data_IF_717882711741
#
_entry.id   IF_717882711741
#
_cell.length_a   1.000
_cell.length_b   1.000
_cell.length_c   1.000
_cell.angle_alpha   90.00
_cell.angle_beta   90.00
_cell.angle_gamma   90.00
#
_symmetry.space_group_name_H-M   'P 1'
#
loop_
_entity.id
_entity.type
_entity.pdbx_description
1 polymer ?
#
# COMPACT_ATOMS: atom_id res chain seq x y z
N UNK A 1 -9.23 -0.34 17.30
CA UNK A 1 -10.11 0.88 18.96
C UNK A 1 -10.06 2.04 18.26
N UNK A 2 -9.43 2.79 18.13
CA UNK A 2 -8.86 4.27 18.34
C UNK A 2 -10.06 4.96 17.35
N UNK A 3 -10.42 4.47 15.92
CA UNK A 3 -11.29 4.38 15.10
C UNK A 3 -12.73 4.27 15.35
N UNK A 4 -13.09 3.58 16.21
CA UNK A 4 -14.25 3.09 16.97
C UNK A 4 -14.75 5.15 17.94
N UNK A 5 -13.40 5.12 18.81
CA UNK A 5 -13.74 6.22 19.69
C UNK A 5 -13.81 7.63 18.51
N UNK A 6 -12.91 7.59 17.29
CA UNK A 6 -13.10 8.64 16.44
C UNK A 6 -14.89 8.84 15.70
N UNK A 7 -15.22 8.17 15.45
CA UNK A 7 -16.50 7.72 14.60
C UNK A 7 -17.82 7.99 16.14
N UNK A 8 -17.42 7.81 16.82
CA UNK A 8 -18.40 8.12 18.17
C UNK A 8 -17.90 9.56 18.65
N UNK A 9 -16.53 9.93 18.32
CA UNK A 9 -16.75 11.49 18.71
C UNK A 9 -17.57 12.30 17.69
N UNK A 10 -17.80 12.03 16.54
CA UNK A 10 -18.13 12.53 15.18
C UNK A 10 -19.58 12.90 15.27
N UNK A 11 -20.17 11.30 15.94
CA UNK A 11 -21.57 11.46 16.10
C UNK A 11 -21.50 12.20 17.76
N UNK A 12 -21.38 13.69 17.77
CA UNK A 12 -21.86 14.03 19.50
C UNK A 12 -22.92 15.19 19.51
N UNK A 13 -23.98 13.95 19.53
CA UNK A 13 -25.72 14.60 19.57
C UNK A 13 -25.98 14.51 21.61
N UNK A 14 -25.82 15.46 22.42
CA UNK A 14 -26.11 15.17 23.37
C UNK A 14 -26.85 16.24 23.69
N UNK A 15 -28.50 15.38 24.30
CA UNK A 15 -29.75 16.21 24.39
C UNK A 15 -30.47 15.86 25.76
N UNK A 16 -30.80 16.87 26.58
CA UNK A 16 -32.00 16.66 27.80
C UNK A 16 -33.27 15.92 26.56
N UNK A 17 -33.97 15.47 27.29
CA UNK A 17 -35.32 14.56 26.60
C UNK A 17 -36.29 14.92 28.31
N UNK A 18 -37.20 15.59 28.67
CA UNK A 18 -37.69 15.18 29.38
C UNK A 18 -39.25 14.26 29.10
N UNK A 19 -39.43 13.14 29.67
CA UNK A 19 -40.47 12.12 29.59
C UNK A 19 -41.26 11.82 30.49
N UNK A 20 -42.56 11.34 30.39
CA UNK A 20 -43.20 11.09 31.50
C UNK A 20 -43.22 10.29 32.67
N UNK A 21 -43.95 9.99 33.72
CA UNK A 21 -43.10 8.98 34.96
C UNK A 21 -43.51 7.58 33.96
N UNK A 22 -44.12 7.42 33.12
CA UNK A 22 -44.30 5.79 32.51
C UNK A 22 -42.70 5.33 31.96
N UNK A 23 -42.03 6.42 31.53
CA UNK A 23 -40.24 6.18 30.86
C UNK A 23 -39.52 5.59 32.00
N UNK A 24 -39.86 5.54 33.49
CA UNK A 24 -38.99 4.94 34.48
C UNK A 24 -38.38 3.77 34.51
N UNK A 25 -38.96 2.89 33.53
CA UNK A 25 -38.65 1.54 33.16
C UNK A 25 -37.06 1.90 32.26
N UNK A 26 -37.14 2.91 31.82
CA UNK A 26 -35.81 2.96 30.81
C UNK A 26 -34.45 3.40 31.45
N UNK A 27 -33.51 2.38 31.87
CA UNK A 27 -32.34 2.72 32.64
C UNK A 27 -31.25 3.15 32.05
N UNK A 28 -29.80 3.92 32.47
CA UNK A 28 -28.94 4.46 32.16
C UNK A 28 -28.50 3.24 31.07
N UNK A 29 -27.61 3.69 30.26
CA UNK A 29 -27.38 2.26 29.58
C UNK A 29 -27.82 1.71 28.39
N UNK A 30 -29.68 2.19 28.21
CA UNK A 30 -30.19 1.67 27.58
C UNK A 30 -29.89 2.63 26.31
N UNK A 31 -30.78 1.74 24.92
CA UNK A 31 -31.05 2.66 23.55
C UNK A 31 -32.47 2.90 23.74
N UNK A 32 -32.90 3.76 23.41
CA UNK A 32 -34.46 3.94 22.96
C UNK A 32 -34.30 4.86 21.50
N UNK A 33 -35.49 4.82 20.92
CA UNK A 33 -35.83 5.76 19.90
C UNK A 33 -36.93 6.78 19.90
N UNK A 34 -36.25 7.73 19.45
CA UNK A 34 -36.66 9.38 20.08
C UNK A 34 -37.02 10.07 18.70
N UNK A 35 -38.50 10.78 18.21
CA UNK A 35 -38.59 11.71 17.13
C UNK A 35 -38.74 12.38 17.43
N UNK A 36 -38.54 13.51 17.09
CA UNK A 36 -38.54 15.03 16.81
C UNK A 36 -38.76 15.53 16.07
N UNK A 37 -39.92 16.07 15.36
CA UNK A 37 -40.08 17.00 14.25
C UNK A 37 -39.35 18.38 13.78
N UNK A 38 -38.97 19.35 14.77
CA UNK A 38 -38.84 20.66 15.28
C UNK A 38 -37.14 20.40 15.19
N UNK A 39 -36.32 19.29 15.49
CA UNK A 39 -35.07 18.71 15.24
C UNK A 39 -34.75 17.63 14.36
N UNK A 40 -35.92 17.70 13.59
CA UNK A 40 -35.48 17.34 12.33
C UNK A 40 -35.03 15.34 12.73
N UNK A 41 -35.94 15.08 13.92
CA UNK A 41 -35.06 13.51 14.26
C UNK A 41 -36.41 12.62 13.59
N UNK A 42 -36.04 11.16 13.08
CA UNK A 42 -37.25 9.78 12.88
C UNK A 42 -36.81 9.44 13.15
N UNK A 43 -36.95 8.39 13.87
CA UNK A 43 -36.43 7.32 14.85
C UNK A 43 -35.14 6.67 14.72
N UNK A 44 -34.54 8.17 15.58
CA UNK A 44 -33.36 8.13 15.70
C UNK A 44 -32.94 8.20 17.20
N UNK A 45 -31.50 6.83 17.50
CA UNK A 45 -31.52 6.16 18.28
C UNK A 45 -30.13 6.84 19.42
N UNK A 46 -30.73 6.88 20.79
CA UNK A 46 -30.25 7.30 22.11
C UNK A 46 -29.82 6.69 22.81
N UNK A 47 -28.67 6.60 23.51
CA UNK A 47 -28.08 5.76 24.78
C UNK A 47 -28.28 6.67 25.79
N UNK A 48 -29.18 6.43 27.12
CA UNK A 48 -28.87 7.04 28.03
C UNK A 48 -27.59 7.13 28.53
N UNK A 49 -27.54 8.41 29.03
CA UNK A 49 -26.17 8.63 30.14
C UNK A 49 -26.81 8.74 31.75
N UNK A 50 -27.77 9.68 32.03
CA UNK A 50 -28.04 9.54 33.34
C UNK A 50 -30.03 9.83 33.33
N UNK A 51 -30.34 9.57 34.09
CA UNK A 51 -31.96 9.71 34.43
C UNK A 51 -32.29 10.15 35.79
N UNK A 52 -32.61 11.17 35.97
CA UNK A 52 -32.99 12.26 37.28
C UNK A 52 -34.72 11.81 37.09
N UNK A 53 -34.92 12.16 38.46
CA UNK A 53 -36.38 12.20 38.46
C UNK A 53 -36.71 13.81 38.81
N UNK A 54 -38.06 14.28 37.67
CA UNK A 54 -37.85 15.51 38.12
C UNK A 54 -39.39 15.52 38.62
N UNK A 55 -40.11 17.02 39.59
CA UNK A 55 -41.04 17.32 39.83
C UNK A 55 -41.36 18.94 39.46
N UNK A 56 -42.33 18.83 38.44
CA UNK A 56 -42.74 20.37 38.04
C UNK A 56 -43.85 20.89 37.94
N UNK A 57 -44.20 21.87 38.10
CA UNK A 57 -45.75 22.24 38.34
C UNK A 57 -46.10 22.85 37.16
N UNK A 58 -47.21 22.22 36.88
CA UNK A 58 -48.66 22.16 35.88
C UNK A 58 -48.80 24.20 35.85
N UNK A 59 -49.18 24.88 34.66
CA UNK A 59 -50.21 25.99 34.80
C UNK A 59 -50.84 26.29 35.83
N UNK A 60 -51.70 25.18 36.72
CA UNK A 60 -52.15 25.29 37.26
C UNK A 60 -51.43 24.93 38.86
N UNK A 61 -50.42 24.83 38.99
CA UNK A 61 -49.80 24.93 40.23
C UNK A 61 -49.82 23.31 40.33
N UNK A 62 -50.27 22.21 39.98
CA UNK A 62 -50.13 20.97 40.29
C UNK A 62 -48.59 20.05 39.92
N UNK A 63 -48.36 19.56 41.26
CA UNK A 63 -46.73 18.94 40.56
C UNK A 63 -47.41 17.16 39.71
N UNK A 64 -46.10 17.68 38.62
CA UNK A 64 -46.36 16.42 37.66
C UNK A 64 -45.29 16.07 37.98
N UNK A 65 -44.91 14.63 38.01
CA UNK A 65 -43.61 13.58 37.81
C UNK A 65 -43.76 13.37 36.59
N UNK A 66 -41.86 13.32 36.40
CA UNK A 66 -41.40 13.21 35.56
C UNK A 66 -39.92 12.39 35.48
N UNK A 67 -39.46 12.38 34.60
CA UNK A 67 -38.18 11.72 34.17
C UNK A 67 -37.25 12.82 33.27
N UNK A 68 -36.03 13.51 33.55
CA UNK A 68 -35.04 13.82 33.02
C UNK A 68 -34.02 13.07 32.16
N UNK A 69 -34.07 12.83 31.10
CA UNK A 69 -32.67 11.93 30.60
C UNK A 69 -31.73 12.88 29.73
N UNK A 70 -30.35 12.71 30.15
CA UNK A 70 -29.44 12.89 29.76
C UNK A 70 -29.10 11.80 28.78
N UNK A 71 -29.45 12.21 27.01
CA UNK A 71 -28.90 11.16 26.33
C UNK A 71 -27.84 11.70 25.08
N UNK A 72 -26.98 10.40 24.59
CA UNK A 72 -26.04 10.70 23.36
C UNK A 72 -26.84 9.54 22.39
N UNK A 73 -26.36 10.34 20.98
CA UNK A 73 -27.05 9.66 20.15
C UNK A 73 -25.80 8.81 19.97
N UNK A 74 -26.47 7.39 18.99
CA UNK A 74 -25.55 5.98 19.45
C UNK A 74 -26.28 5.77 17.63
N UNK A 75 -25.18 4.78 17.20
CA UNK A 75 -25.71 4.21 16.21
C UNK A 75 -24.93 2.85 16.13
N UNK A 76 -25.82 1.52 15.83
CA UNK A 76 -25.01 0.32 15.60
C UNK A 76 -23.59 0.28 14.66
N UNK A 77 -23.79 1.06 14.01
CA UNK A 77 -22.81 1.20 12.49
C UNK A 77 -21.46 1.77 13.32
N UNK A 78 -21.43 2.17 14.49
CA UNK A 78 -20.42 3.07 14.68
C UNK A 78 -19.49 2.03 15.30
N UNK A 79 -19.78 0.64 16.30
CA UNK A 79 -19.57 -0.33 16.37
C UNK A 79 -19.11 -1.18 15.50
N UNK A 80 -19.27 -1.60 14.21
CA UNK A 80 -19.20 -2.18 13.06
C UNK A 80 -17.80 -1.72 12.54
N UNK A 81 -16.67 -3.06 12.56
CA UNK A 81 -16.12 -2.97 11.71
C UNK A 81 -16.08 -3.78 10.48
N UNK A 82 -15.99 -3.05 9.34
CA UNK A 82 -15.72 -3.76 8.46
C UNK A 82 -14.41 -3.75 7.41
N UNK A 83 -13.79 -4.84 7.14
CA UNK A 83 -12.63 -5.06 6.60
C UNK A 83 -12.61 -4.51 5.02
N UNK A 84 -13.41 -4.38 4.77
CA UNK A 84 -12.78 -4.12 3.23
C UNK A 84 -12.66 -1.86 3.32
N UNK A 85 -12.93 -1.75 4.71
CA UNK A 85 -13.46 -0.16 4.40
C UNK A 85 -12.14 0.16 5.44
N UNK A 86 -11.99 -0.22 6.42
CA UNK A 86 -11.61 -0.09 8.00
C UNK A 86 -10.08 -0.89 8.01
N UNK A 87 -9.89 -1.70 7.08
CA UNK A 87 -8.38 -2.59 7.22
C UNK A 87 -7.76 -1.55 5.85
N UNK A 88 -7.19 -0.79 6.57
CA UNK A 88 -5.83 -0.10 5.51
C UNK A 88 -4.31 -1.12 5.42
N UNK A 89 -4.69 -2.01 4.41
CA UNK A 89 -3.57 -2.59 3.97
C UNK A 89 -2.28 -1.60 3.52
N UNK A 90 -1.30 -1.43 4.67
CA UNK A 90 -0.43 -0.77 4.47
C UNK A 90 0.52 -1.76 3.64
N UNK A 91 0.53 -2.47 2.70
CA UNK A 91 1.17 -2.89 1.58
C UNK A 91 1.26 -1.65 0.18
N UNK A 92 2.14 -0.44 0.91
CA UNK A 92 1.89 0.61 -0.41
C UNK A 92 3.75 0.55 0.10
N UNK A 93 4.71 0.02 0.42
CA UNK A 93 6.61 0.09 0.34
C UNK A 93 6.25 -1.01 -1.00
N UNK A 94 6.69 -0.84 -2.16
CA UNK A 94 7.10 -1.35 -3.25
C UNK A 94 8.36 -2.97 -2.47
N UNK A 95 7.56 -3.81 -2.41
CA UNK A 95 8.56 -4.84 -2.03
C UNK A 95 9.54 -4.60 -2.61
N UNK A 96 11.13 -4.63 -2.32
CA UNK A 96 12.41 -4.70 -2.97
C UNK A 96 12.29 -5.73 -4.57
N UNK A 97 12.42 -5.05 -5.61
CA UNK A 97 12.86 -5.47 -7.18
C UNK A 97 14.07 -5.86 -7.12
N UNK A 98 14.55 -6.55 -5.79
CA UNK A 98 16.25 -7.17 -5.78
C UNK A 98 16.04 -8.17 -7.17
N UNK A 99 16.72 -8.07 -7.84
CA UNK A 99 17.13 -9.77 -8.69
C UNK A 99 18.09 -10.30 -8.05
N UNK A 100 17.78 -11.78 -8.23
CA UNK A 100 18.90 -12.69 -7.09
C UNK A 100 20.02 -13.00 -7.51
N UNK A 101 20.65 -12.83 -6.40
CA UNK A 101 22.52 -12.60 -6.22
C UNK A 101 22.96 -14.11 -6.60
N UNK A 102 22.02 -14.64 -7.05
CA UNK A 102 22.83 -15.95 -7.39
C UNK A 102 22.72 -16.47 -9.20
N UNK A 103 22.03 -15.95 -9.67
CA UNK A 103 21.63 -15.80 -11.03
C UNK A 103 21.67 -14.48 -11.76
N UNK A 104 23.27 -14.73 -12.07
CA UNK A 104 23.50 -13.38 -13.29
C UNK A 104 23.10 -13.53 -14.69
N UNK A 105 21.96 -13.13 -15.38
CA UNK A 105 22.11 -12.71 -16.87
C UNK A 105 22.65 -12.87 -17.59
N UNK A 106 22.97 -13.62 -18.56
CA UNK A 106 23.99 -13.20 -19.07
C UNK A 106 23.81 -12.24 -20.29
N UNK A 107 25.06 -11.71 -20.93
CA UNK A 107 24.70 -10.80 -22.41
C UNK A 107 24.18 -11.08 -23.41
N UNK A 108 23.54 -10.36 -24.01
CA UNK A 108 22.59 -10.37 -25.09
C UNK A 108 23.09 -10.00 -26.64
N UNK A 109 22.46 -10.31 -27.48
CA UNK A 109 22.82 -9.31 -28.38
C UNK A 109 24.18 -9.54 -29.19
N UNK A 110 25.24 -10.38 -28.88
CA UNK A 110 26.12 -10.70 -29.88
C UNK A 110 26.61 -10.39 -30.97
N UNK A 111 27.03 -9.25 -31.04
CA UNK A 111 27.41 -9.02 -32.88
C UNK A 111 28.60 -8.82 -33.07
N UNK A 112 29.10 -9.58 -34.59
CA UNK A 112 30.35 -10.12 -34.67
C UNK A 112 30.36 -9.27 -35.82
N UNK A 113 31.37 -8.19 -36.11
CA UNK A 113 31.71 -7.68 -37.44
C UNK A 113 33.46 -7.81 -37.59
N UNK A 114 33.32 -8.36 -39.04
CA UNK A 114 34.79 -8.49 -39.48
C UNK A 114 35.15 -6.93 -39.89
N UNK A 115 36.18 -6.88 -39.63
CA UNK A 115 37.14 -5.32 -40.18
C UNK A 115 38.51 -5.99 -40.87
N UNK A 116 38.61 -4.86 -41.76
CA UNK A 116 39.63 -5.03 -41.98
C UNK A 116 40.83 -4.06 -41.68
N UNK A 117 41.93 -4.17 -41.48
CA UNK A 117 42.57 -3.10 -40.32
C UNK A 117 44.53 -3.09 -40.68
N UNK A 118 44.47 -1.57 -40.63
CA UNK A 118 45.88 -1.34 -41.88
C UNK A 118 46.97 -1.75 -40.61
N UNK A 119 48.02 -2.55 -40.67
CA UNK A 119 48.99 -2.50 -39.50
C UNK A 119 49.87 -1.28 -39.77
N UNK A 120 50.21 -0.72 -38.48
CA UNK A 120 50.98 0.59 -38.38
C UNK A 120 52.69 -0.05 -38.98
N UNK A 121 53.22 0.98 -39.38
CA UNK A 121 54.23 0.18 -40.18
C UNK A 121 54.42 -0.54 -41.50
N UNK A 122 53.28 -0.19 -42.70
CA UNK A 122 53.23 -0.97 -43.77
C UNK A 122 53.23 -2.78 -44.23
N UNK A 123 52.89 -3.39 -43.17
CA UNK A 123 52.79 -4.99 -42.66
C UNK A 123 51.68 -5.68 -43.13
N UNK A 124 51.32 -4.90 -44.54
CA UNK A 124 50.17 -5.61 -45.11
C UNK A 124 48.56 -5.21 -44.53
N UNK A 125 47.35 -5.57 -44.57
CA UNK A 125 46.24 -5.73 -44.71
C UNK A 125 45.73 -6.62 -43.88
N UNK A 126 45.06 -6.54 -42.86
CA UNK A 126 45.18 -7.62 -41.87
C UNK A 126 43.91 -7.92 -41.60
N UNK A 127 43.05 -9.04 -41.46
CA UNK A 127 41.71 -9.18 -40.92
C UNK A 127 41.63 -8.96 -39.81
N UNK A 128 40.43 -7.90 -38.74
CA UNK A 128 40.39 -7.86 -37.27
C UNK A 128 38.87 -8.49 -37.25
N UNK A 129 38.28 -9.13 -36.35
CA UNK A 129 37.29 -9.06 -35.95
C UNK A 129 36.46 -8.14 -34.56
N UNK A 130 35.97 -7.32 -34.90
CA UNK A 130 35.36 -6.93 -33.42
C UNK A 130 33.89 -7.02 -33.46
N UNK A 131 33.88 -7.82 -31.56
CA UNK A 131 32.92 -8.58 -31.20
C UNK A 131 32.70 -7.18 -30.64
N UNK A 132 30.86 -7.44 -30.44
CA UNK A 132 30.25 -6.53 -29.35
C UNK A 132 28.94 -6.81 -28.77
N UNK A 133 28.40 -6.74 -27.68
CA UNK A 133 27.69 -7.49 -27.00
C UNK A 133 26.61 -5.87 -25.92
N UNK A 134 25.02 -6.60 -25.77
CA UNK A 134 24.53 -5.39 -25.08
C UNK A 134 24.71 -6.01 -23.53
N UNK A 135 25.04 -4.84 -22.70
CA UNK A 135 25.57 -5.14 -21.13
C UNK A 135 24.63 -6.44 -20.41
N UNK A 136 25.38 -6.53 -19.56
CA UNK A 136 23.64 -7.68 -18.58
C UNK A 136 22.68 -6.72 -18.09
N UNK A 137 21.79 -6.73 -17.68
CA UNK A 137 20.89 -6.24 -17.40
C UNK A 137 20.92 -6.24 -15.87
N UNK A 138 21.84 -7.39 -15.34
CA UNK A 138 22.22 -7.37 -13.71
C UNK A 138 23.42 -6.15 -13.60
N UNK A 139 23.20 -5.97 -12.36
CA UNK A 139 24.59 -4.97 -11.82
C UNK A 139 25.39 -5.65 -10.93
N UNK A 140 25.56 -6.86 -11.05
CA UNK A 140 26.76 -8.22 -10.69
C UNK A 140 27.86 -8.56 -11.58
N UNK A 141 27.60 -8.47 -12.93
CA UNK A 141 28.09 -8.82 -14.04
C UNK A 141 28.84 -7.46 -14.73
N UNK A 142 30.09 -7.23 -14.05
CA UNK A 142 31.42 -6.62 -13.83
C UNK A 142 32.40 -6.93 -15.19
N UNK A 143 32.48 -7.98 -15.15
CA UNK A 143 33.85 -8.69 -16.39
C UNK A 143 33.24 -9.18 -17.10
N UNK A 144 33.51 -9.18 -18.69
CA UNK A 144 33.12 -10.28 -19.79
C UNK A 144 34.37 -10.86 -20.07
N UNK A 145 34.43 -12.17 -20.51
CA UNK A 145 35.22 -13.02 -20.54
C UNK A 145 34.76 -13.68 -22.31
N UNK A 146 35.52 -13.36 -23.74
CA UNK A 146 34.98 -13.74 -24.94
C UNK A 146 35.46 -15.12 -24.91
N UNK A 147 35.42 -16.10 -25.74
CA UNK A 147 35.78 -17.07 -26.06
C UNK A 147 35.45 -17.25 -27.36
N UNK A 148 36.49 -17.54 -28.51
CA UNK A 148 36.59 -18.33 -29.99
C UNK A 148 36.97 -19.29 -30.05
N UNK A 149 36.76 -19.95 -31.37
CA UNK A 149 37.16 -21.17 -31.93
C UNK A 149 36.95 -21.21 -33.14
N UNK A 150 37.58 -22.14 -34.44
CA UNK A 150 37.29 -22.20 -35.44
C UNK A 150 35.65 -23.23 -35.21
N UNK A 151 35.04 -23.15 -36.62
CA UNK A 151 33.77 -24.26 -36.30
C UNK A 151 34.41 -25.74 -36.25
N UNK A 152 35.08 -25.92 -36.64
CA UNK A 152 36.01 -27.56 -36.83
C UNK A 152 36.36 -27.61 -35.34
N UNK A 153 36.99 -26.86 -34.62
CA UNK A 153 37.75 -27.47 -33.72
C UNK A 153 36.65 -27.08 -32.53
N UNK A 154 37.76 -28.49 -31.70
CA UNK A 154 36.81 -28.70 -30.56
C UNK A 154 37.43 -27.79 -29.02
N UNK A 155 38.11 -27.12 -29.16
CA UNK A 155 38.63 -26.05 -27.72
C UNK A 155 38.27 -24.43 -28.18
N UNK A 156 38.27 -24.01 -27.12
CA UNK A 156 38.03 -22.30 -27.18
C UNK A 156 39.48 -21.69 -26.88
N UNK A 157 39.45 -20.76 -27.43
CA UNK A 157 40.76 -19.93 -27.31
C UNK A 157 40.08 -18.67 -26.35
N UNK A 158 40.75 -18.40 -24.95
CA UNK A 158 40.51 -17.48 -24.58
C UNK A 158 40.82 -16.20 -24.75
N UNK A 159 39.83 -15.09 -24.74
CA UNK A 159 40.43 -14.16 -24.69
C UNK A 159 40.85 -13.30 -23.58
N UNK A 160 41.30 -11.92 -23.52
CA UNK A 160 41.50 -11.11 -21.98
C UNK A 160 40.15 -11.04 -21.69
N UNK A 161 40.27 -11.02 -20.14
CA UNK A 161 38.48 -10.14 -19.44
C UNK A 161 38.55 -8.69 -20.06
N UNK A 162 37.18 -7.98 -20.27
CA UNK A 162 37.35 -6.43 -20.71
C UNK A 162 35.74 -6.52 -19.73
N UNK A 163 36.03 -5.01 -18.90
CA UNK A 163 34.61 -4.10 -18.70
C UNK A 163 34.16 -3.72 -19.83
N UNK A 164 34.76 -3.77 -20.85
CA UNK A 164 34.10 -2.51 -21.95
C UNK A 164 32.95 -3.76 -22.36
N UNK A 165 32.42 -3.10 -23.75
CA UNK A 165 30.77 -3.98 -24.17
C UNK A 165 31.93 -4.63 -25.97
N UNK A 166 33.24 -4.48 -26.26
CA UNK A 166 33.27 -4.96 -27.23
C UNK A 166 34.63 -4.80 -27.06
N UNK A 167 35.25 -5.63 -27.56
CA UNK A 167 36.71 -6.63 -27.99
C UNK A 167 36.95 -6.80 -29.52
N UNK A 168 38.33 -6.76 -29.75
CA UNK A 168 38.91 -6.51 -30.54
C UNK A 168 39.79 -7.90 -30.75
N UNK A 169 39.11 -8.65 -31.42
CA UNK A 169 40.02 -10.06 -32.03
C UNK A 169 41.43 -9.77 -33.38
N UNK A 170 42.52 -9.78 -33.20
CA UNK A 170 43.39 -9.08 -34.30
C UNK A 170 43.94 -10.40 -34.60
N UNK A 171 44.21 -11.38 -35.56
CA UNK A 171 44.24 -11.94 -36.64
C UNK A 171 44.04 -13.75 -35.95
N UNK A 172 42.90 -13.59 -36.19
CA UNK A 172 42.26 -15.28 -35.72
C UNK A 172 43.08 -15.94 -36.59
N UNK A 173 43.12 -17.17 -35.86
CA UNK A 173 43.88 -18.34 -36.00
C UNK A 173 42.83 -19.80 -35.67
#
# INVERSE_FOLDING_TARGET
>A
MAQIFLKRARNEIITEVPLKLKSIEIQSGNNFKFSNKIRGWTDKIFEVLTSDFIIQKDKKGRPIYGMNFVVKANTSTDYDFDPDVDEIITDGDPTSSLKSAFFVSAPQGLTVVEEIFEGRQGAGVKSRVKVSWNPSTDGFARWFQVEHKLASDPVFFKSPSTQDNTLNIDDLK
#
